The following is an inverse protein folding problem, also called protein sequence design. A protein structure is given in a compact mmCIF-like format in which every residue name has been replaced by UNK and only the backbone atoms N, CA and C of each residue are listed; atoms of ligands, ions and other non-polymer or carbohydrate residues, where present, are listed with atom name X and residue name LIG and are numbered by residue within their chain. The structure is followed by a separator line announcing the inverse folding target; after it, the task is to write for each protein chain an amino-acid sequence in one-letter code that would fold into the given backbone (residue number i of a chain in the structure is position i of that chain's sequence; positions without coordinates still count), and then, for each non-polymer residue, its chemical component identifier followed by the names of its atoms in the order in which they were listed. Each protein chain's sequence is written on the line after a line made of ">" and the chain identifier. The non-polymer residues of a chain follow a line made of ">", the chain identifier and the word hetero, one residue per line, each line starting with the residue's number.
data_IF_927989835558
#
_entry.id   IF_927989835558
#
_cell.length_a   1.000
_cell.length_b   1.000
_cell.length_c   1.000
_cell.angle_alpha   90.00
_cell.angle_beta   90.00
_cell.angle_gamma   90.00
#
_symmetry.space_group_name_H-M   'P 1'
#
loop_
_entity.id
_entity.type
_entity.pdbx_description
1 polymer ?
#
# COMPACT_ATOMS: atom_id res chain seq x y z
N UNK A 1 -49.38 20.60 44.94
CA UNK A 1 -49.96 19.81 43.72
C UNK A 1 -49.38 19.90 43.00
N UNK A 2 -48.81 18.24 42.39
CA UNK A 2 -48.86 16.99 42.71
C UNK A 2 -50.33 16.66 43.13
N UNK A 3 -50.87 15.54 42.00
CA UNK A 3 -49.98 14.61 41.31
C UNK A 3 -49.73 14.11 39.68
N UNK A 4 -49.11 14.20 39.32
CA UNK A 4 -48.99 12.06 38.82
C UNK A 4 -47.41 11.85 37.82
N UNK A 5 -46.52 12.67 37.99
CA UNK A 5 -44.97 11.90 37.58
C UNK A 5 -44.89 10.53 38.43
N UNK A 6 -45.97 9.53 38.68
CA UNK A 6 -45.50 7.85 38.99
C UNK A 6 -45.78 6.94 38.14
N UNK A 7 -45.66 6.93 36.73
CA UNK A 7 -44.97 5.78 35.92
C UNK A 7 -44.27 5.59 35.38
N UNK A 8 -42.75 5.79 35.43
CA UNK A 8 -41.32 5.59 35.27
C UNK A 8 -41.36 4.39 35.75
N UNK A 9 -40.02 3.44 35.10
CA UNK A 9 -39.43 2.61 35.43
C UNK A 9 -39.84 1.22 35.62
N UNK A 10 -40.54 0.93 34.19
CA UNK A 10 -39.72 -0.40 33.60
C UNK A 10 -39.19 -0.71 32.90
N UNK A 11 -38.13 -1.47 32.24
CA UNK A 11 -37.64 -1.89 30.95
C UNK A 11 -37.37 -0.60 30.02
N UNK A 12 -36.03 -0.05 31.24
CA UNK A 12 -34.83 0.41 30.69
C UNK A 12 -33.34 -0.10 32.00
N UNK A 13 -33.28 -1.33 30.71
CA UNK A 13 -31.76 -2.00 31.33
C UNK A 13 -31.29 -2.95 29.96
N UNK A 14 -30.02 -3.37 30.38
CA UNK A 14 -29.03 -3.58 28.87
C UNK A 14 -29.61 -4.90 28.90
N UNK A 15 -28.65 -5.82 27.87
CA UNK A 15 -27.16 -4.70 27.15
C UNK A 15 -27.14 -5.22 25.50
N UNK A 16 -26.59 -4.19 25.19
CA UNK A 16 -25.57 -4.79 23.86
C UNK A 16 -25.33 -5.75 23.34
N UNK A 17 -25.81 -5.98 22.11
CA UNK A 17 -25.63 -7.69 21.04
C UNK A 17 -23.96 -7.27 20.77
N UNK A 18 -23.15 -8.17 21.66
CA UNK A 18 -21.81 -8.39 21.36
C UNK A 18 -21.69 -8.54 20.12
N UNK A 19 -20.49 -8.38 19.51
CA UNK A 19 -20.04 -8.83 18.04
C UNK A 19 -19.46 -10.61 18.24
N UNK A 20 -20.74 -10.83 17.13
CA UNK A 20 -20.63 -12.68 17.52
C UNK A 20 -18.97 -12.71 16.32
N UNK A 21 -18.10 -13.29 17.63
CA UNK A 21 -16.72 -13.79 16.67
C UNK A 21 -17.41 -14.85 16.32
N UNK A 22 -17.00 -15.27 14.96
CA UNK A 22 -17.08 -16.82 14.08
C UNK A 22 -16.19 -17.71 14.76
N UNK A 23 -16.35 -18.88 15.42
CA UNK A 23 -15.35 -19.54 15.48
C UNK A 23 -14.51 -20.02 14.44
N UNK A 24 -13.16 -20.06 15.00
CA UNK A 24 -11.89 -20.45 13.76
C UNK A 24 -12.33 -21.38 13.11
N UNK A 25 -11.54 -22.11 11.99
CA UNK A 25 -11.71 -22.74 11.38
C UNK A 25 -10.40 -23.74 11.98
N UNK A 26 -10.81 -24.69 12.09
CA UNK A 26 -9.65 -25.88 12.97
C UNK A 26 -8.53 -25.40 12.49
N UNK A 27 -7.20 -25.80 13.20
CA UNK A 27 -6.14 -25.92 12.00
C UNK A 27 -5.71 -26.89 11.71
N UNK A 28 -4.88 -27.07 10.98
CA UNK A 28 -4.53 -28.46 9.96
C UNK A 28 -3.64 -29.48 11.12
N UNK A 29 -3.95 -30.65 11.34
CA UNK A 29 -3.48 -31.81 11.94
C UNK A 29 -1.98 -32.09 12.05
N UNK A 30 -1.02 -31.44 13.51
CA UNK A 30 0.45 -31.56 13.42
C UNK A 30 0.56 -33.07 13.39
N UNK A 31 1.79 -33.49 12.60
CA UNK A 31 2.04 -35.02 12.41
C UNK A 31 2.41 -35.37 14.05
N UNK A 32 1.47 -36.52 14.04
CA UNK A 32 2.37 -36.95 15.56
C UNK A 32 3.67 -37.82 15.32
N UNK A 33 3.90 -37.91 16.87
CA UNK A 33 5.46 -38.83 17.11
C UNK A 33 5.57 -39.72 16.46
N UNK A 34 6.54 -40.29 16.08
CA UNK A 34 7.10 -41.91 16.02
C UNK A 34 7.29 -42.68 17.35
N UNK A 35 6.64 -43.42 18.15
CA UNK A 35 6.90 -44.46 18.58
C UNK A 35 7.32 -45.25 17.76
N UNK A 36 8.64 -46.05 18.90
CA UNK A 36 8.79 -47.06 18.14
C UNK A 36 8.51 -48.49 18.59
N UNK A 37 8.50 -49.29 18.38
CA UNK A 37 8.50 -50.87 18.32
C UNK A 37 8.59 -52.01 17.45
N UNK A 38 9.73 -53.03 17.09
CA UNK A 38 9.93 -54.22 16.31
C UNK A 38 9.10 -54.68 15.32
N UNK A 39 9.63 -55.82 15.03
CA UNK A 39 11.01 -55.75 14.37
C UNK A 39 11.27 -56.33 12.92
N UNK A 40 12.14 -56.58 12.50
CA UNK A 40 12.82 -57.33 11.67
C UNK A 40 12.44 -58.00 9.65
N UNK A 41 13.25 -57.30 9.11
CA UNK A 41 13.85 -57.95 7.88
C UNK A 41 15.34 -58.32 7.54
N UNK A 42 15.82 -59.11 7.00
CA UNK A 42 17.39 -58.80 6.54
C UNK A 42 17.06 -59.83 5.30
N UNK A 43 18.47 -59.40 4.19
CA UNK A 43 20.09 -59.58 5.08
C UNK A 43 20.86 -58.91 3.32
N UNK A 44 21.59 -58.49 3.82
CA UNK A 44 23.66 -58.20 2.79
C UNK A 44 23.57 -56.83 1.93
N UNK A 45 24.37 -56.50 1.65
CA UNK A 45 26.00 -56.51 1.76
C UNK A 45 26.83 -56.09 2.19
N UNK A 46 28.28 -56.32 3.39
CA UNK A 46 29.31 -55.91 2.92
C UNK A 46 29.86 -54.91 2.13
N UNK A 47 30.39 -54.13 2.65
CA UNK A 47 32.04 -54.00 4.06
C UNK A 47 31.79 -52.58 4.40
N UNK A 48 32.76 -52.70 5.56
CA UNK A 48 34.20 -52.66 6.05
C UNK A 48 35.31 -52.32 5.61
N UNK A 49 36.15 -51.31 6.32
CA UNK A 49 36.71 -51.01 7.73
C UNK A 49 37.91 -49.71 6.89
N UNK A 50 37.96 -48.47 7.94
CA UNK A 50 38.30 -48.60 9.83
C UNK A 50 37.98 -46.87 10.43
N UNK A 51 38.04 -46.73 11.17
CA UNK A 51 38.90 -46.91 12.75
C UNK A 51 40.63 -46.13 12.23
N UNK A 52 41.34 -45.66 13.56
CA UNK A 52 40.91 -45.27 14.53
C UNK A 52 42.12 -44.43 14.97
N UNK A 53 40.87 -43.53 16.39
CA UNK A 53 41.93 -42.70 16.98
C UNK A 53 42.96 -42.66 18.27
N UNK A 54 43.19 -42.13 19.33
CA UNK A 54 42.62 -40.60 20.03
C UNK A 54 43.65 -40.03 20.87
N UNK A 55 43.41 -38.61 21.48
CA UNK A 55 44.31 -38.11 22.73
C UNK A 55 45.48 -37.74 22.80
N UNK A 56 45.72 -36.34 23.93
CA UNK A 56 45.39 -36.26 25.11
C UNK A 56 45.44 -34.98 25.74
N UNK A 57 45.05 -35.19 26.76
CA UNK A 57 44.96 -33.64 27.64
C UNK A 57 45.94 -32.72 28.58
N UNK A 58 46.06 -31.56 28.49
CA UNK A 58 46.09 -30.66 29.54
C UNK A 58 46.25 -30.38 30.95
N UNK A 59 46.71 -29.26 31.63
CA UNK A 59 47.16 -27.99 31.83
C UNK A 59 48.78 -27.83 32.32
N UNK A 60 48.91 -26.38 32.07
CA UNK A 60 49.46 -25.91 33.73
C UNK A 60 49.78 -23.80 33.48
N UNK A 61 50.27 -23.00 34.26
CA UNK A 61 49.44 -21.86 34.79
C UNK A 61 50.63 -20.65 34.65
N UNK A 62 50.55 -19.24 34.36
CA UNK A 62 51.38 -18.95 35.16
C UNK A 62 51.42 -17.33 34.61
N UNK A 63 51.35 -16.20 35.47
CA UNK A 63 51.83 -14.77 34.93
C UNK A 63 51.93 -13.61 34.09
N UNK A 64 51.43 -12.69 34.43
CA UNK A 64 51.90 -11.22 34.21
C UNK A 64 52.34 -10.29 35.52
N UNK A 65 52.99 -9.38 35.06
CA UNK A 65 52.78 -8.88 34.15
C UNK A 65 54.59 -7.63 33.87
N UNK A 66 54.87 -6.98 33.24
CA UNK A 66 56.04 -5.72 33.40
C UNK A 66 55.67 -5.04 32.56
N UNK A 67 55.87 -3.57 33.04
CA UNK A 67 55.42 -2.17 31.83
C UNK A 67 56.97 -2.06 31.28
N UNK A 68 57.11 -1.44 29.71
CA UNK A 68 57.59 -0.36 29.69
C UNK A 68 56.81 0.49 29.15
N UNK A 69 56.49 2.17 29.02
CA UNK A 69 56.07 3.26 28.96
C UNK A 69 56.89 4.24 28.16
N UNK A 70 56.13 5.11 27.19
CA UNK A 70 56.70 6.14 26.42
C UNK A 70 56.12 6.37 24.68
N UNK A 71 54.40 6.28 24.56
CA UNK A 71 54.24 7.18 23.05
C UNK A 71 52.53 7.20 23.46
N UNK A 72 52.39 7.84 24.23
CA UNK A 72 51.16 8.91 24.47
C UNK A 72 51.72 10.62 23.98
N UNK A 73 50.67 10.83 22.93
CA UNK A 73 51.28 12.42 22.36
C UNK A 73 50.63 12.28 20.85
N UNK A 74 50.79 11.12 20.23
CA UNK A 74 51.08 11.57 18.61
C UNK A 74 50.13 10.88 17.99
N UNK A 75 48.87 9.92 18.24
CA UNK A 75 47.88 9.31 17.40
C UNK A 75 46.50 9.81 17.96
N UNK A 76 46.11 11.04 18.54
CA UNK A 76 44.78 11.07 18.63
C UNK A 76 43.84 11.92 17.33
N UNK A 77 45.25 13.05 17.17
CA UNK A 77 44.51 13.87 16.09
C UNK A 77 44.58 13.47 14.78
N UNK A 78 44.83 12.28 14.46
CA UNK A 78 45.13 11.63 13.03
C UNK A 78 43.59 10.56 12.97
N UNK A 79 42.93 10.29 14.21
CA UNK A 79 41.84 9.79 13.99
C UNK A 79 40.32 10.57 14.11
N UNK A 80 40.69 11.91 15.06
CA UNK A 80 39.79 12.59 14.87
C UNK A 80 39.49 13.04 13.71
N UNK A 81 40.71 13.92 12.89
CA UNK A 81 40.83 14.34 11.41
C UNK A 81 40.25 13.49 10.28
N UNK A 82 39.72 12.07 10.64
CA UNK A 82 39.44 11.30 9.40
C UNK A 82 38.16 10.76 10.34
N UNK A 83 37.65 10.53 11.21
CA UNK A 83 36.33 10.48 12.18
C UNK A 83 35.19 11.92 11.52
N UNK A 84 36.12 12.95 11.67
CA UNK A 84 35.41 14.44 11.19
C UNK A 84 35.21 14.27 9.44
N UNK A 85 36.26 13.90 9.35
CA UNK A 85 35.91 13.64 7.54
C UNK A 85 34.61 13.08 7.35
N UNK A 86 34.41 11.83 7.94
CA UNK A 86 33.65 10.84 7.41
C UNK A 86 32.26 11.42 8.61
N UNK A 87 32.11 12.21 9.07
CA UNK A 87 30.48 12.81 9.81
C UNK A 87 30.28 13.68 8.93
N UNK A 88 30.91 14.60 8.20
CA UNK A 88 31.15 15.50 7.36
C UNK A 88 29.98 14.62 5.85
N UNK A 89 30.96 14.01 5.72
CA UNK A 89 30.52 12.99 4.14
C UNK A 89 28.79 12.33 4.79
N UNK A 90 28.77 11.86 5.53
CA UNK A 90 27.73 11.25 5.90
C UNK A 90 26.51 12.20 6.41
N UNK A 91 26.44 13.72 7.02
CA UNK A 91 25.69 15.00 6.87
C UNK A 91 25.16 15.03 5.32
N UNK A 92 26.66 15.12 4.65
CA UNK A 92 26.37 15.93 3.07
C UNK A 92 25.28 14.95 3.11
N UNK A 93 25.51 13.47 2.76
CA UNK A 93 24.78 12.74 1.98
C UNK A 93 23.55 12.51 2.99
N UNK A 94 23.11 12.93 3.85
CA UNK A 94 22.23 13.17 4.76
C UNK A 94 21.20 14.29 4.40
N UNK A 95 21.56 15.42 4.08
CA UNK A 95 21.10 16.81 3.86
C UNK A 95 20.59 16.55 2.18
N UNK A 96 21.09 15.71 1.42
CA UNK A 96 21.07 15.52 0.23
C UNK A 96 19.95 14.34 -0.39
N UNK A 97 19.95 13.60 0.61
CA UNK A 97 18.83 12.23 0.69
C UNK A 97 17.71 13.29 0.74
N UNK A 98 17.77 13.69 2.45
CA UNK A 98 16.58 14.92 2.58
C UNK A 98 16.14 16.08 1.37
N UNK A 99 16.52 16.58 0.75
CA UNK A 99 16.20 17.75 -0.03
C UNK A 99 16.16 16.78 -1.32
N UNK A 100 16.43 15.68 -1.70
CA UNK A 100 15.90 14.73 -3.00
C UNK A 100 14.44 14.26 -2.32
N UNK A 101 14.17 13.96 -1.05
CA UNK A 101 12.96 12.87 -0.92
C UNK A 101 12.01 14.11 0.06
N UNK A 102 11.63 15.17 -0.42
CA UNK A 102 10.69 16.05 0.98
C UNK A 102 9.98 16.02 0.01
N UNK A 103 9.83 15.90 -1.23
CA UNK A 103 8.45 15.76 -1.75
C UNK A 103 7.57 14.70 -1.86
N UNK A 104 8.09 13.55 -1.08
CA UNK A 104 6.88 12.40 -0.52
C UNK A 104 5.73 13.61 0.42
N UNK A 105 6.29 14.48 1.15
CA UNK A 105 5.63 14.76 1.97
C UNK A 105 4.37 15.67 1.32
N UNK A 106 4.54 15.96 0.18
CA UNK A 106 3.43 16.79 -0.76
C UNK A 106 2.58 16.22 -1.52
N UNK A 107 2.46 14.41 -0.98
CA UNK A 107 1.52 13.59 -1.51
C UNK A 107 0.11 13.74 -0.55
N UNK A 108 -0.79 13.88 -1.80
CA UNK A 108 -2.24 14.01 -1.47
C UNK A 108 -2.78 12.15 -1.35
N UNK A 109 -2.97 11.80 0.09
CA UNK A 109 -3.72 10.74 0.31
C UNK A 109 -4.57 10.08 -0.85
N UNK A 110 -5.59 11.02 -0.69
CA UNK A 110 -6.93 10.64 -0.95
C UNK A 110 -7.38 10.26 -2.44
N UNK A 111 -6.39 11.64 -3.20
CA UNK A 111 -6.23 11.09 -4.43
C UNK A 111 -5.49 10.27 -5.25
N UNK A 112 -4.65 9.73 -4.41
CA UNK A 112 -4.29 8.32 -4.89
C UNK A 112 -4.99 6.84 -4.30
N UNK A 113 -5.14 7.10 -2.94
CA UNK A 113 -6.39 5.92 -2.31
C UNK A 113 -7.17 5.50 -3.21
N UNK A 114 -7.97 6.46 -4.12
CA UNK A 114 -8.96 6.75 -4.51
C UNK A 114 -10.16 5.93 -4.00
N UNK A 115 -10.56 6.43 -2.57
CA UNK A 115 -11.85 6.00 -2.03
C UNK A 115 -12.64 5.83 -2.58
N UNK A 116 -13.28 6.84 -3.00
CA UNK A 116 -14.62 6.83 -3.57
C UNK A 116 -14.01 6.22 -5.16
N UNK A 117 -13.84 5.23 -5.75
CA UNK A 117 -13.68 4.44 -6.60
C UNK A 117 -15.19 3.53 -6.57
N UNK A 118 -15.38 3.44 -7.94
CA UNK A 118 -16.93 3.33 -8.27
C UNK A 118 -16.68 1.45 -8.66
N UNK A 119 -17.41 0.70 -7.56
CA UNK A 119 -16.90 -0.87 -7.29
C UNK A 119 -17.02 -1.53 -8.44
N UNK A 120 -17.36 -2.89 -8.64
CA UNK A 120 -17.80 -3.95 -9.81
C UNK A 120 -18.81 -4.43 -9.80
N UNK A 121 -19.82 -4.12 -8.40
CA UNK A 121 -20.84 -4.55 -8.20
C UNK A 121 -21.73 -3.31 -8.89
N UNK A 122 -21.66 -2.21 -8.43
CA UNK A 122 -22.49 -0.75 -9.16
C UNK A 122 -22.34 -0.49 -10.32
N UNK A 123 -21.53 -1.07 -11.09
CA UNK A 123 -21.41 -1.52 -12.63
C UNK A 123 -22.10 -2.37 -13.07
N UNK A 124 -21.68 -3.66 -12.29
CA UNK A 124 -22.89 -4.47 -12.45
C UNK A 124 -24.29 -4.28 -12.91
N UNK A 125 -24.57 -3.46 -11.81
CA UNK A 125 -25.77 -3.20 -11.47
C UNK A 125 -26.54 -2.53 -12.43
N UNK A 126 -25.95 -0.85 -12.99
CA UNK A 126 -25.57 0.00 -13.75
C UNK A 126 -25.95 -0.56 -15.24
N UNK A 127 -25.31 -1.24 -15.66
CA UNK A 127 -25.40 -2.72 -16.55
C UNK A 127 -26.66 -2.44 -16.41
N UNK A 128 -27.05 -3.91 -15.81
CA UNK A 128 -28.13 -4.75 -15.89
C UNK A 128 -29.14 -3.98 -15.85
N UNK A 129 -29.36 -2.21 -15.13
CA UNK A 129 -30.38 -1.77 -15.67
C UNK A 129 -30.58 -1.13 -17.14
N UNK A 130 -29.74 -0.64 -17.48
CA UNK A 130 -29.26 -0.54 -18.65
C UNK A 130 -30.08 -0.99 -19.92
N UNK A 131 -29.36 -2.61 -19.61
CA UNK A 131 -29.75 -3.79 -20.59
C UNK A 131 -30.79 -4.15 -20.39
N UNK A 132 -31.82 -4.51 -19.30
CA UNK A 132 -33.34 -4.20 -18.90
C UNK A 132 -33.88 -2.91 -19.38
N UNK A 133 -33.66 -1.94 -19.98
CA UNK A 133 -34.49 -0.90 -20.25
C UNK A 133 -34.17 -0.72 -21.79
N UNK A 134 -33.33 -1.62 -22.83
CA UNK A 134 -32.57 -1.93 -23.90
C UNK A 134 -34.18 -3.36 -24.26
N UNK A 135 -34.12 -3.89 -23.47
CA UNK A 135 -34.71 -4.94 -23.67
C UNK A 135 -35.94 -4.59 -23.81
N UNK A 136 -36.60 -3.74 -23.33
CA UNK A 136 -38.06 -3.46 -22.96
C UNK A 136 -38.85 -2.67 -24.37
N UNK A 137 -37.51 -1.80 -24.37
CA UNK A 137 -37.53 -0.60 -25.71
C UNK A 137 -37.51 -1.54 -26.80
N UNK A 138 -36.67 -2.48 -27.02
CA UNK A 138 -36.86 -3.49 -27.98
C UNK A 138 -38.11 -4.34 -28.13
N UNK A 139 -38.50 -5.08 -26.95
CA UNK A 139 -39.67 -4.94 -27.26
C UNK A 139 -40.84 -4.96 -27.45
N UNK A 140 -40.98 -3.78 -27.52
CA UNK A 140 -41.86 -2.30 -27.36
C UNK A 140 -42.02 -2.13 -28.90
N UNK A 141 -41.07 -1.95 -29.47
CA UNK A 141 -40.62 -2.02 -31.11
C UNK A 141 -40.93 -3.40 -32.08
N UNK A 142 -40.85 -4.11 -31.36
CA UNK A 142 -41.32 -5.37 -32.15
C UNK A 142 -42.39 -5.84 -32.19
N UNK A 143 -43.74 -5.24 -30.71
CA UNK A 143 -44.95 -5.26 -31.02
C UNK A 143 -45.49 -3.92 -31.76
N UNK A 144 -44.75 -3.08 -32.25
CA UNK A 144 -44.87 -1.70 -33.19
C UNK A 144 -45.13 -2.09 -34.56
N UNK A 145 -43.89 -2.97 -34.89
CA UNK A 145 -43.55 -3.10 -36.17
C UNK A 145 -44.14 -4.16 -36.49
N UNK A 146 -44.67 -5.72 -36.17
CA UNK A 146 -45.46 -6.37 -36.17
C UNK A 146 -47.02 -6.06 -35.89
N UNK A 147 -47.25 -5.04 -35.64
CA UNK A 147 -48.81 -3.99 -35.98
C UNK A 147 -48.55 -3.43 -37.35
N UNK A 148 -47.93 -3.04 -37.71
CA UNK A 148 -47.32 -2.48 -39.05
C UNK A 148 -47.64 -3.54 -40.14
N UNK A 149 -46.84 -4.67 -39.94
CA UNK A 149 -47.15 -5.61 -41.09
C UNK A 149 -48.42 -6.17 -40.75
N UNK A 150 -49.67 -5.86 -40.09
CA UNK A 150 -51.18 -6.45 -39.69
C UNK A 150 -51.30 -7.59 -38.75
N UNK A 151 -49.82 -8.16 -38.94
CA UNK A 151 -49.91 -9.53 -37.99
C UNK A 151 -50.71 -9.12 -36.83
N UNK A 152 -50.76 -8.31 -35.92
CA UNK A 152 -51.83 -7.62 -34.62
C UNK A 152 -52.31 -6.62 -34.85
N UNK A 153 -53.77 -6.87 -34.18
CA UNK A 153 -54.25 -5.96 -34.06
C UNK A 153 -54.32 -4.19 -33.24
N UNK A 154 -54.33 -3.74 -34.04
CA UNK A 154 -54.44 -1.79 -34.12
C UNK A 154 -54.41 -1.39 -32.29
N UNK A 155 -55.06 -1.71 -32.07
CA UNK A 155 -54.92 -1.32 -30.84
C UNK A 155 -53.63 -1.62 -29.42
N UNK A 156 -53.46 -2.74 -29.82
CA UNK A 156 -52.11 -3.06 -29.29
C UNK A 156 -50.87 -2.72 -30.15
N UNK A 157 -51.02 -2.43 -31.34
CA UNK A 157 -50.45 -1.86 -32.27
C UNK A 157 -49.74 -0.26 -31.43
N UNK A 158 -51.24 0.31 -31.36
CA UNK A 158 -51.16 1.19 -30.79
C UNK A 158 -50.44 1.93 -29.27
N UNK A 159 -50.67 0.73 -28.56
CA UNK A 159 -50.44 0.54 -27.19
C UNK A 159 -49.00 0.01 -27.20
N UNK A 160 -48.41 -0.75 -28.06
CA UNK A 160 -47.13 -0.78 -27.76
C UNK A 160 -46.15 0.90 -28.15
N UNK A 161 -46.87 1.47 -29.43
CA UNK A 161 -45.94 2.61 -30.01
C UNK A 161 -45.91 3.48 -28.57
N UNK A 162 -47.24 3.60 -27.94
CA UNK A 162 -46.79 4.61 -26.27
C UNK A 162 -46.33 3.96 -25.91
N UNK A 163 -45.87 2.99 -25.43
CA UNK A 163 -45.26 2.51 -24.36
C UNK A 163 -43.62 2.68 -24.85
N UNK A 164 -43.11 1.79 -26.37
CA UNK A 164 -42.14 2.07 -26.45
C UNK A 164 -41.61 4.33 -26.79
N UNK A 165 -42.30 4.67 -27.19
CA UNK A 165 -41.95 6.39 -27.13
C UNK A 165 -41.98 6.83 -25.46
N UNK A 166 -42.25 5.99 -24.17
CA UNK A 166 -42.82 6.23 -22.99
C UNK A 166 -40.86 5.71 -22.41
N UNK A 167 -40.94 4.53 -23.29
CA UNK A 167 -39.74 4.26 -22.14
C UNK A 167 -38.22 4.74 -23.13
N UNK A 168 -38.64 5.23 -24.15
CA UNK A 168 -37.33 6.02 -25.29
C UNK A 168 -37.27 7.27 -24.73
N UNK A 169 -38.13 8.44 -23.68
CA UNK A 169 -38.27 9.18 -23.10
C UNK A 169 -37.63 9.06 -21.64
N UNK A 170 -37.65 8.02 -20.84
CA UNK A 170 -36.90 7.31 -19.81
C UNK A 170 -35.69 6.98 -19.93
N UNK A 171 -35.02 7.16 -21.25
CA UNK A 171 -33.98 6.79 -21.62
C UNK A 171 -32.81 8.12 -21.62
N UNK A 172 -33.69 9.14 -21.53
CA UNK A 172 -32.89 10.63 -21.87
C UNK A 172 -32.53 11.07 -20.53
N UNK A 173 -31.48 11.39 -20.64
CA UNK A 173 -30.85 11.52 -19.12
C UNK A 173 -31.34 12.53 -18.51
N UNK A 174 -31.82 13.56 -18.87
CA UNK A 174 -32.24 14.68 -18.02
C UNK A 174 -33.71 14.07 -17.51
N UNK A 175 -34.81 13.57 -18.15
CA UNK A 175 -35.77 13.07 -17.45
C UNK A 175 -35.60 12.43 -16.16
N UNK A 176 -34.57 10.54 -17.03
CA UNK A 176 -34.13 9.92 -16.12
C UNK A 176 -33.29 10.79 -14.64
N UNK A 177 -32.98 11.85 -14.77
CA UNK A 177 -32.28 12.28 -13.40
C UNK A 177 -33.19 12.76 -12.73
N UNK A 178 -34.36 12.79 -13.16
CA UNK A 178 -35.69 13.53 -12.32
C UNK A 178 -36.00 12.27 -11.46
N UNK A 179 -36.57 11.28 -12.10
CA UNK A 179 -36.96 10.09 -11.67
C UNK A 179 -36.02 8.91 -10.91
N UNK A 180 -35.07 8.95 -11.06
CA UNK A 180 -33.37 8.31 -10.23
C UNK A 180 -32.61 8.73 -9.93
N UNK A 181 -32.03 8.88 -8.81
CA UNK A 181 -30.86 8.82 -8.95
C UNK A 181 -29.73 8.21 -9.06
N UNK A 182 -30.42 7.22 -9.76
CA UNK A 182 -28.88 5.87 -9.83
C UNK A 182 -27.95 6.65 -10.99
N UNK A 183 -26.56 6.43 -10.68
CA UNK A 183 -26.13 6.99 -11.85
C UNK A 183 -25.67 6.26 -13.06
N UNK A 184 -25.25 6.65 -14.24
CA UNK A 184 -25.57 5.98 -15.73
C UNK A 184 -24.43 5.21 -15.87
N UNK A 185 -24.37 3.86 -16.40
CA UNK A 185 -22.90 3.00 -16.33
C UNK A 185 -21.83 3.88 -17.40
N UNK A 186 -22.31 4.85 -18.02
CA UNK A 186 -21.33 5.95 -18.48
C UNK A 186 -20.46 6.81 -17.50
N UNK A 187 -21.39 7.07 -16.74
CA UNK A 187 -20.89 8.25 -15.76
C UNK A 187 -20.17 7.49 -14.47
N UNK A 188 -20.24 5.70 -14.38
CA UNK A 188 -19.26 5.49 -13.61
C UNK A 188 -17.92 5.06 -14.12
N UNK A 189 -17.79 4.99 -15.76
CA UNK A 189 -16.68 5.23 -16.23
C UNK A 189 -15.96 5.98 -16.47
N UNK A 190 -16.35 7.10 -16.93
CA UNK A 190 -15.87 8.36 -16.92
C UNK A 190 -15.70 8.96 -15.65
N UNK A 191 -16.10 8.49 -14.23
CA UNK A 191 -15.67 9.12 -12.97
C UNK A 191 -13.99 8.09 -12.95
N UNK A 192 -14.53 6.60 -13.19
CA UNK A 192 -13.24 5.70 -13.11
C UNK A 192 -11.77 6.31 -14.20
N UNK A 193 -12.09 6.72 -15.75
CA UNK A 193 -11.33 7.39 -16.02
C UNK A 193 -11.03 8.80 -15.44
N UNK A 194 -11.77 9.72 -14.62
CA UNK A 194 -11.21 10.89 -14.18
C UNK A 194 -10.32 10.79 -13.41
N UNK A 195 -10.80 9.77 -11.90
CA UNK A 195 -10.08 9.83 -10.68
C UNK A 195 -8.42 8.82 -11.42
N UNK A 196 -8.61 8.14 -12.13
CA UNK A 196 -7.08 7.56 -12.73
C UNK A 196 -6.38 8.42 -13.68
N UNK A 197 -6.85 9.67 -14.47
CA UNK A 197 -5.97 10.59 -14.94
C UNK A 197 -5.59 11.87 -13.40
N UNK A 198 -6.81 12.21 -12.59
CA UNK A 198 -5.97 13.06 -11.88
C UNK A 198 -4.99 12.23 -10.66
N UNK A 199 -5.20 11.07 -10.32
CA UNK A 199 -4.21 10.80 -9.61
C UNK A 199 -3.07 10.04 -10.37
N UNK A 200 -2.89 10.00 -11.77
CA UNK A 200 -2.14 10.13 -12.46
C UNK A 200 -1.36 11.72 -13.02
N UNK A 201 -2.13 12.43 -13.02
CA UNK A 201 -1.37 14.11 -13.37
C UNK A 201 -0.74 13.93 -11.35
N UNK A 202 -1.22 13.59 -10.53
CA UNK A 202 -0.67 13.86 -9.45
C UNK A 202 0.56 13.29 -9.20
N UNK A 203 0.60 12.22 -9.67
CA UNK A 203 2.17 11.35 -9.50
C UNK A 203 3.32 12.21 -11.10
N UNK A 204 2.45 11.99 -11.84
CA UNK A 204 3.20 13.04 -12.99
C UNK A 204 3.74 14.37 -12.54
N UNK A 205 3.27 14.82 -11.40
CA UNK A 205 3.44 15.95 -10.66
C UNK A 205 4.98 15.58 -9.70
N UNK A 206 4.22 14.69 -8.63
CA UNK A 206 5.34 14.08 -7.68
C UNK A 206 6.85 13.45 -8.25
N UNK A 207 6.61 12.98 -9.11
CA UNK A 207 8.01 12.08 -9.67
C UNK A 207 8.63 12.74 -10.22
N UNK A 208 8.58 14.07 -10.62
CA UNK A 208 9.03 15.52 -11.27
C UNK A 208 9.98 14.96 -12.89
N UNK A 209 10.83 15.75 -12.96
CA UNK A 209 11.87 15.61 -13.86
C UNK A 209 12.94 14.37 -13.55
N UNK A 210 13.13 13.51 -12.10
CA UNK A 210 14.14 12.76 -11.91
C UNK A 210 14.16 11.61 -11.48
N UNK A 211 12.38 11.18 -11.03
CA UNK A 211 12.20 9.90 -10.41
C UNK A 211 12.11 10.09 -8.81
N UNK A 212 10.90 10.99 -8.57
CA UNK A 212 11.10 10.61 -7.07
C UNK A 212 11.28 9.22 -5.99
N UNK A 213 10.51 8.19 -6.73
CA UNK A 213 10.39 6.85 -6.04
C UNK A 213 12.43 6.29 -6.48
N UNK A 214 12.72 6.84 -7.73
CA UNK A 214 13.85 5.79 -7.35
C UNK A 214 14.98 6.38 -6.73
N UNK A 215 15.02 8.32 -6.31
CA UNK A 215 15.53 8.60 -5.13
C UNK A 215 15.14 8.40 -3.84
N UNK A 216 13.66 8.09 -3.35
CA UNK A 216 13.95 7.52 -2.22
C UNK A 216 14.11 5.77 -1.69
N UNK A 217 14.83 5.36 -3.36
CA UNK A 217 14.99 4.24 -2.81
C UNK A 217 16.65 4.22 -2.48
N UNK A 218 17.23 5.62 -2.31
CA UNK A 218 18.46 5.88 -1.53
C UNK A 218 18.14 5.75 0.05
N UNK A 219 17.10 6.06 0.65
CA UNK A 219 16.65 5.75 2.05
C UNK A 219 16.42 4.38 2.29
N UNK A 220 16.60 3.45 1.27
CA UNK A 220 16.11 1.93 1.74
C UNK A 220 17.02 1.26 2.94
N UNK A 221 18.40 2.14 3.28
CA UNK A 221 19.21 1.68 4.78
C UNK A 221 18.29 1.95 5.96
N UNK A 222 17.40 3.33 5.91
CA UNK A 222 16.98 3.28 6.87
C UNK A 222 14.87 2.97 6.99
N UNK A 223 14.94 1.66 6.04
CA UNK A 223 13.74 1.49 5.80
C UNK A 223 13.43 0.07 4.51
N UNK A 224 13.99 -1.23 5.35
CA UNK A 224 13.76 -2.20 4.23
C UNK A 224 12.92 -2.74 3.29
N UNK A 225 11.66 -2.10 3.86
CA UNK A 225 10.64 -2.38 3.22
C UNK A 225 10.81 -1.93 1.69
N UNK A 226 11.73 -0.33 1.27
CA UNK A 226 11.79 0.06 -0.11
C UNK A 226 12.24 -1.17 -0.78
N UNK A 227 13.30 -2.05 -0.22
CA UNK A 227 13.97 -3.13 -1.38
C UNK A 227 13.01 -4.21 -1.53
N UNK A 228 12.14 -4.06 -0.91
CA UNK A 228 11.23 -5.57 -1.41
C UNK A 228 10.73 -5.68 -2.74
N UNK A 229 10.69 -6.92 -3.66
CA UNK A 229 10.72 -6.65 -5.05
C UNK A 229 9.23 -6.86 -5.43
N UNK A 230 8.31 -6.58 -4.48
CA UNK A 230 7.31 -5.80 -5.11
C UNK A 230 7.07 -4.70 -5.20
N UNK A 231 8.24 -3.38 -5.35
CA UNK A 231 8.59 -2.36 -5.61
C UNK A 231 10.01 -2.63 -6.91
N UNK A 232 9.99 -3.43 -6.71
CA UNK A 232 11.20 -3.29 -8.11
C UNK A 232 11.11 -2.64 -9.81
N UNK A 233 9.61 -3.66 -10.16
CA UNK A 233 9.04 -3.61 -11.16
C UNK A 233 8.58 -1.48 -11.52
N UNK A 234 8.25 -1.21 -10.24
CA UNK A 234 7.71 0.27 -9.84
C UNK A 234 9.21 1.28 -9.80
N UNK A 235 10.30 1.05 -9.05
CA UNK A 235 11.38 1.59 -9.38
C UNK A 235 12.16 1.64 -10.49
N UNK A 236 12.08 0.46 -12.18
CA UNK A 236 12.46 0.84 -13.17
C UNK A 236 11.50 1.02 -13.50
N UNK A 237 10.43 1.58 -13.60
CA UNK A 237 9.59 2.69 -14.06
C UNK A 237 9.81 4.27 -13.97
N UNK A 238 10.20 4.31 -12.47
CA UNK A 238 10.75 5.73 -11.92
C UNK A 238 11.89 6.37 -12.78
N UNK A 239 13.35 5.01 -12.57
CA UNK A 239 14.21 5.19 -13.32
C UNK A 239 14.29 5.72 -14.92
N UNK A 240 13.20 5.07 -15.60
CA UNK A 240 12.96 5.30 -16.82
C UNK A 240 12.43 6.33 -17.24
N UNK A 241 11.54 7.42 -15.91
CA UNK A 241 10.59 8.67 -16.24
C UNK A 241 9.27 8.10 -17.01
N UNK A 242 8.73 6.97 -16.86
CA UNK A 242 7.62 6.53 -17.69
C UNK A 242 6.62 5.81 -16.49
N UNK A 243 6.96 5.88 -15.41
CA UNK A 243 5.48 5.67 -14.05
C UNK A 243 4.34 6.15 -14.18
N UNK A 244 4.47 7.38 -14.61
CA UNK A 244 2.92 8.14 -14.59
C UNK A 244 2.12 7.54 -15.79
N UNK A 245 3.14 7.23 -17.26
CA UNK A 245 2.58 6.89 -18.24
C UNK A 245 1.86 5.36 -18.46
N UNK A 246 2.24 4.95 -17.73
CA UNK A 246 2.36 3.20 -16.73
C UNK A 246 1.51 2.82 -16.00
N UNK A 247 1.07 3.90 -15.24
CA UNK A 247 -0.08 4.06 -13.48
C UNK A 247 -1.45 3.73 -14.69
N UNK A 248 -2.03 2.91 -15.40
CA UNK A 248 -3.55 2.30 -15.77
C UNK A 248 -4.53 1.53 -14.87
N UNK A 249 -4.15 0.65 -14.39
CA UNK A 249 -4.67 0.36 -12.71
C UNK A 249 -4.55 0.93 -11.70
N UNK A 250 -5.78 1.25 -11.11
CA UNK A 250 -5.87 1.00 -9.84
C UNK A 250 -4.94 0.44 -8.59
N UNK A 251 -4.62 -1.06 -9.02
CA UNK A 251 -3.41 -1.58 -8.38
C UNK A 251 -2.13 -0.54 -8.15
N UNK A 252 -1.98 -0.45 -9.58
CA UNK A 252 -0.31 0.11 -9.80
C UNK A 252 -0.18 1.15 -8.48
N UNK A 253 -1.56 2.23 -8.97
CA UNK A 253 -1.54 3.85 -7.79
C UNK A 253 -1.45 3.07 -6.75
N UNK A 254 -2.23 2.11 -6.19
CA UNK A 254 -1.88 1.86 -5.08
C UNK A 254 -1.00 1.37 -3.90
N UNK A 255 -0.11 0.80 -5.42
CA UNK A 255 1.25 0.19 -4.97
C UNK A 255 2.18 1.47 -4.85
N UNK A 256 1.91 2.76 -5.60
CA UNK A 256 2.74 3.06 -5.79
C UNK A 256 2.39 4.11 -4.21
N UNK A 257 1.43 4.33 -3.80
CA UNK A 257 0.58 4.97 -2.38
C UNK A 257 1.59 4.25 -1.06
N UNK A 258 1.80 2.94 -1.52
CA UNK A 258 2.34 1.87 -0.29
C UNK A 258 3.43 2.22 -0.11
N UNK A 259 3.76 2.48 -1.70
CA UNK A 259 5.30 2.99 -1.38
C UNK A 259 5.68 4.62 -1.07
N UNK A 260 5.17 5.16 -1.04
CA UNK A 260 5.65 6.70 -0.72
C UNK A 260 5.01 6.68 0.74
N UNK A 261 3.86 5.53 1.43
CA UNK A 261 3.78 5.77 2.76
C UNK A 261 4.84 4.69 3.50
N UNK A 262 6.02 4.02 2.76
CA UNK A 262 7.16 3.51 3.71
C UNK A 262 7.75 5.03 3.30
N UNK A 263 7.95 5.26 2.30
CA UNK A 263 9.14 6.23 2.02
C UNK A 263 9.04 7.43 3.05
N UNK A 264 8.02 7.97 3.32
CA UNK A 264 7.38 9.04 4.32
C UNK A 264 7.95 8.55 6.02
N UNK A 265 7.89 7.08 6.33
CA UNK A 265 8.28 6.44 7.51
C UNK A 265 9.95 6.38 7.34
N UNK A 266 10.51 6.11 5.89
CA UNK A 266 12.10 6.39 5.93
C UNK A 266 12.90 7.73 6.13
N UNK A 267 11.91 8.53 5.73
CA UNK A 267 12.19 10.06 5.91
C UNK A 267 11.76 10.67 7.19
N UNK A 268 11.27 10.37 8.03
CA UNK A 268 10.78 10.55 9.06
C UNK A 268 12.47 9.68 10.08
N UNK A 269 12.66 8.97 9.63
CA UNK A 269 14.00 8.32 10.52
C UNK A 269 15.25 8.79 9.72
N UNK A 270 15.72 9.24 8.79
CA UNK A 270 16.35 9.73 7.70
C UNK A 270 16.84 11.67 8.33
N UNK A 271 15.39 12.19 8.98
CA UNK A 271 15.66 13.15 9.42
C UNK A 271 15.64 12.91 11.17
N UNK A 272 15.34 12.27 11.72
CA UNK A 272 15.98 12.03 13.13
C UNK A 272 17.62 11.74 13.05
N UNK A 273 17.81 10.30 12.51
CA UNK A 273 19.56 10.29 12.49
C UNK A 273 20.36 11.38 11.40
N UNK A 274 20.16 12.49 10.92
CA UNK A 274 19.95 13.60 11.00
C UNK A 274 20.27 14.89 11.97
N UNK A 275 19.32 15.17 12.63
CA UNK A 275 19.32 15.72 13.97
C UNK A 275 19.89 15.39 15.01
N UNK A 276 20.40 13.65 15.00
CA UNK A 276 21.16 13.19 16.14
C UNK A 276 22.87 13.06 15.84
N UNK A 277 22.93 13.13 14.62
CA UNK A 277 24.29 12.97 13.79
C UNK A 277 24.61 14.49 14.16
N UNK A 278 23.88 15.02 13.60
CA UNK A 278 23.92 17.10 14.16
C UNK A 278 24.10 17.16 15.67
N UNK A 279 23.87 16.73 16.33
CA UNK A 279 23.63 17.15 17.84
C UNK A 279 25.16 16.70 18.51
N UNK A 280 25.69 15.16 18.13
CA UNK A 280 26.48 14.08 17.82
C UNK A 280 27.84 15.08 17.54
N UNK A 281 27.79 15.63 16.79
CA UNK A 281 28.77 17.31 15.97
C UNK A 281 28.50 18.07 16.78
N UNK A 282 27.57 18.86 17.32
CA UNK A 282 27.92 20.02 18.61
C UNK A 282 28.44 19.15 19.97
N UNK A 283 28.16 18.29 19.95
CA UNK A 283 28.63 17.61 21.74
C UNK A 283 30.65 17.09 21.57
N UNK A 284 30.55 17.21 20.08
CA UNK A 284 32.25 16.81 19.47
C UNK A 284 32.77 18.16 19.48
N UNK A 285 32.45 19.28 19.47
CA UNK A 285 32.80 20.50 19.37
C UNK A 285 33.02 21.01 17.26
N UNK A 286 31.99 19.94 16.72
CA UNK A 286 32.50 20.49 15.63
C UNK A 286 31.89 21.12 14.55
N UNK A 287 31.54 22.33 15.10
CA UNK A 287 30.93 23.48 14.03
C UNK A 287 30.47 23.44 12.98
N UNK A 288 32.39 23.66 11.73
CA UNK A 288 32.43 23.75 10.45
C UNK A 288 31.10 22.53 10.38
N UNK A 289 30.57 20.89 10.84
CA UNK A 289 30.21 20.40 10.26
C UNK A 289 28.50 20.34 10.45
N UNK A 290 28.37 20.93 11.94
CA UNK A 290 27.00 21.12 12.23
C UNK A 290 25.61 21.98 11.00
N UNK A 291 24.92 21.87 10.49
CA UNK A 291 24.68 21.93 9.45
C UNK A 291 23.75 23.70 9.80
N UNK A 292 24.18 24.73 9.49
CA UNK A 292 23.65 25.96 9.93
C UNK A 292 22.76 25.98 8.85
N UNK A 293 21.53 26.25 9.77
CA UNK A 293 20.04 26.62 9.04
C UNK A 293 20.03 27.92 8.12
N UNK A 294 19.52 27.52 6.76
CA UNK A 294 19.42 28.01 5.97
C UNK A 294 18.25 29.62 6.07
N UNK A 295 18.93 30.67 5.89
CA UNK A 295 18.51 32.22 6.56
C UNK A 295 17.18 32.02 5.87
N UNK A 296 15.82 32.30 6.68
CA UNK A 296 14.59 32.56 5.63
C UNK A 296 14.51 33.62 5.66
N UNK A 297 14.27 33.55 3.96
CA UNK A 297 13.83 34.90 3.04
C UNK A 297 12.36 34.85 2.35
#
# INVERSE_FOLDING_TARGET
>A
MAENQRKAATQANAPTQAPVLRPGRAADPVPAPITADAPASAPASTSQAAETAPADQVPDTGQEPEKSSGSEGFRNEGSSGTERVLAESRQRKLRLMLRQCDRVLLMDFDLLAMNGWPDNFTMAEARRGRDLWLFSALIAAAIFLSGLTGFVPAWIAGGGFGAFVIILLLGIPAVRRIYTSKPSYLDLIMTRQRMLREARQHVAHLEGSDGLIWQCARMADFNPALKNTRFSHLLRLSENRILSRQLTRREHVRLYLIYLLEAEKAYSRVQKAFFEGNQEAIDQGWEEVAAEPEPRT
#
